data_IF_392727973338
#
_entry.id   IF_392727973338
#
_cell.length_a   1.000
_cell.length_b   1.000
_cell.length_c   1.000
_cell.angle_alpha   90.00
_cell.angle_beta   90.00
_cell.angle_gamma   90.00
#
_symmetry.space_group_name_H-M   'P 1'
#
loop_
_entity.id
_entity.type
_entity.pdbx_description
1 polymer ?
#
# COMPACT_ATOMS: atom_id res chain seq x y z
N UNK A 1 -17.48 14.53 35.87
CA UNK A 1 -17.03 15.40 35.17
C UNK A 1 -16.73 15.25 34.34
N UNK A 2 -17.30 15.68 33.02
CA UNK A 2 -16.81 15.89 31.40
C UNK A 2 -15.59 16.19 31.37
N UNK A 3 -14.49 15.70 30.74
CA UNK A 3 -13.28 15.99 30.12
C UNK A 3 -13.33 16.82 29.37
N UNK A 4 -13.17 18.33 29.55
CA UNK A 4 -12.73 19.07 28.69
C UNK A 4 -11.86 18.80 27.68
N UNK A 5 -12.74 18.70 26.37
CA UNK A 5 -11.70 18.64 25.35
C UNK A 5 -11.52 19.63 24.83
N UNK A 6 -10.27 19.79 25.01
CA UNK A 6 -9.14 20.98 24.77
C UNK A 6 -9.14 21.06 23.47
N UNK A 7 -9.28 21.80 22.53
CA UNK A 7 -9.42 22.49 21.26
C UNK A 7 -8.22 21.92 20.42
N UNK A 8 -7.74 20.78 20.86
CA UNK A 8 -6.15 20.40 20.12
C UNK A 8 -6.69 19.81 18.76
N UNK A 9 -7.01 20.11 17.38
CA UNK A 9 -7.04 19.35 16.24
C UNK A 9 -6.00 18.16 15.79
N UNK A 10 -5.55 17.33 17.01
CA UNK A 10 -4.91 16.62 16.27
C UNK A 10 -4.99 15.19 15.54
N UNK A 11 -4.82 15.27 14.19
CA UNK A 11 -4.69 14.68 13.05
C UNK A 11 -3.20 13.55 13.00
N UNK A 12 -3.08 12.58 13.66
CA UNK A 12 -1.69 12.11 14.04
C UNK A 12 -1.55 11.14 12.51
N UNK A 13 -2.61 10.35 11.88
CA UNK A 13 -1.96 9.59 10.58
C UNK A 13 -2.20 10.52 9.25
N UNK A 14 -2.63 11.50 9.43
CA UNK A 14 -2.21 12.70 8.14
C UNK A 14 -1.06 13.09 8.29
N UNK A 15 -0.55 13.84 9.80
CA UNK A 15 0.95 14.31 9.83
C UNK A 15 2.14 12.97 9.42
N UNK A 16 1.81 12.33 10.48
CA UNK A 16 2.46 10.57 9.83
C UNK A 16 2.59 10.68 8.42
N UNK A 17 1.78 10.55 7.90
CA UNK A 17 1.17 10.49 6.22
C UNK A 17 2.49 11.58 5.33
N UNK A 18 2.05 12.21 5.73
CA UNK A 18 2.53 13.88 5.07
C UNK A 18 4.54 13.85 5.14
N UNK A 19 4.75 13.13 6.75
CA UNK A 19 5.92 13.35 7.24
C UNK A 19 6.76 12.48 6.25
N UNK A 20 6.78 10.81 6.18
CA UNK A 20 6.54 9.89 5.93
C UNK A 20 6.98 9.73 4.12
N UNK A 21 5.74 10.58 3.43
CA UNK A 21 5.81 10.74 2.00
C UNK A 21 6.77 11.84 1.77
N UNK A 22 7.19 12.82 2.68
CA UNK A 22 7.72 13.70 2.28
C UNK A 22 9.16 12.91 2.11
N UNK A 23 9.94 12.45 3.14
CA UNK A 23 11.03 11.79 3.71
C UNK A 23 11.20 10.84 2.50
N UNK A 24 10.70 9.97 2.08
CA UNK A 24 10.21 8.71 1.10
C UNK A 24 10.58 10.06 -0.46
N UNK A 25 10.06 10.78 -0.89
CA UNK A 25 10.32 11.05 -1.81
C UNK A 25 11.54 12.09 -1.87
N UNK A 26 12.28 12.68 -1.00
CA UNK A 26 13.59 13.34 -0.92
C UNK A 26 14.33 12.35 -0.85
N UNK A 27 14.32 11.09 -0.23
CA UNK A 27 15.27 10.08 -0.11
C UNK A 27 14.99 9.26 -2.17
N UNK A 28 14.07 9.47 -2.13
CA UNK A 28 14.39 8.48 -3.66
C UNK A 28 14.78 9.58 -4.66
N UNK A 29 14.55 11.13 -4.66
CA UNK A 29 14.99 11.72 -5.37
C UNK A 29 16.85 12.30 -4.84
N UNK A 30 17.65 11.75 -4.02
CA UNK A 30 18.55 11.52 -3.79
C UNK A 30 19.15 10.47 -4.54
N UNK A 31 18.08 9.07 -4.58
CA UNK A 31 18.44 8.44 -5.48
C UNK A 31 18.91 8.34 -6.48
N UNK A 32 18.20 9.24 -7.31
CA UNK A 32 17.45 9.37 -8.66
C UNK A 32 18.21 10.67 -9.48
N UNK A 33 18.70 11.29 -8.28
CA UNK A 33 19.77 12.73 -9.16
C UNK A 33 21.06 12.78 -8.30
N UNK A 34 21.59 11.42 -7.17
CA UNK A 34 22.87 11.97 -6.64
C UNK A 34 23.74 11.20 -7.83
N UNK A 35 24.62 11.64 -8.29
CA UNK A 35 26.43 10.73 -9.02
C UNK A 35 26.31 9.62 -7.94
N UNK A 36 26.35 8.23 -8.35
CA UNK A 36 27.20 7.14 -7.92
C UNK A 36 27.90 7.43 -6.81
N UNK A 37 29.04 8.28 -7.15
CA UNK A 37 30.21 8.72 -6.39
C UNK A 37 30.25 9.09 -5.27
N UNK A 38 28.52 10.33 -4.93
CA UNK A 38 28.72 11.22 -4.02
C UNK A 38 28.40 10.81 -2.22
N UNK A 39 27.84 9.53 -2.66
CA UNK A 39 27.51 9.29 -1.18
C UNK A 39 27.41 7.44 -1.08
N UNK A 40 28.00 6.79 -0.65
CA UNK A 40 27.44 5.17 -0.78
C UNK A 40 26.70 5.07 0.73
N UNK A 41 26.26 6.01 1.12
CA UNK A 41 25.50 5.64 2.10
C UNK A 41 23.81 5.79 2.11
N UNK A 42 23.48 6.85 1.07
CA UNK A 42 22.04 7.04 0.64
C UNK A 42 21.48 6.30 -0.17
N UNK A 43 22.00 6.41 -1.30
CA UNK A 43 21.41 4.50 -2.26
C UNK A 43 21.26 3.70 -1.08
N UNK A 44 22.60 3.40 -0.34
CA UNK A 44 21.73 1.99 0.32
C UNK A 44 20.32 2.67 1.17
N UNK A 45 20.69 3.58 1.85
CA UNK A 45 18.81 3.62 2.48
C UNK A 45 17.68 4.00 1.73
N UNK A 46 17.63 4.46 0.61
CA UNK A 46 16.89 4.88 -0.56
C UNK A 46 17.00 3.56 -1.90
N UNK A 47 17.52 2.97 -2.02
CA UNK A 47 17.95 2.19 -3.49
C UNK A 47 17.17 0.43 -2.89
N UNK A 48 16.26 0.17 -3.89
CA UNK A 48 15.73 -0.93 -2.80
C UNK A 48 16.03 -2.60 -3.86
N UNK A 49 16.18 -3.40 -3.82
CA UNK A 49 16.29 -4.61 -4.36
C UNK A 49 17.32 -4.90 -5.63
N UNK A 50 16.66 -4.67 -6.31
CA UNK A 50 17.12 -4.48 -7.92
C UNK A 50 18.36 -3.51 -8.41
N UNK A 51 18.12 -2.69 -7.64
CA UNK A 51 19.57 -1.52 -7.74
C UNK A 51 20.76 -1.60 -6.80
N UNK A 52 20.13 -2.29 -5.36
CA UNK A 52 21.59 -2.97 -4.79
C UNK A 52 21.88 -4.07 -5.49
N UNK A 53 23.36 -3.32 -5.94
CA UNK A 53 24.37 -5.12 -6.04
C UNK A 53 24.41 -5.86 -4.77
N UNK A 54 25.37 -6.73 -5.16
CA UNK A 54 25.49 -8.10 -4.43
C UNK A 54 25.86 -7.72 -2.91
N UNK A 55 25.06 -8.25 -1.95
CA UNK A 55 24.99 -8.30 -0.44
C UNK A 55 26.43 -7.85 0.22
N UNK A 56 27.45 -9.20 -0.40
CA UNK A 56 28.46 -9.10 -0.22
C UNK A 56 29.75 -7.85 -0.33
N UNK A 57 29.14 -7.16 -1.33
CA UNK A 57 30.14 -6.21 -1.81
C UNK A 57 29.58 -4.70 -0.98
N UNK A 58 28.72 -4.72 -0.21
CA UNK A 58 27.86 -3.32 0.27
C UNK A 58 28.47 -3.30 1.89
N UNK A 59 28.82 -2.12 2.00
CA UNK A 59 29.62 -1.31 3.45
C UNK A 59 28.92 -2.32 4.73
N UNK A 60 29.59 -2.39 5.68
CA UNK A 60 28.88 -3.28 6.68
C UNK A 60 27.67 -2.64 7.90
N UNK A 61 27.77 -1.42 7.60
CA UNK A 61 26.28 -0.64 7.67
C UNK A 61 25.18 -0.99 7.44
N UNK A 62 25.55 -1.00 5.70
CA UNK A 62 24.16 -1.28 5.03
C UNK A 62 23.60 -2.93 5.01
N UNK A 63 24.34 -3.93 5.08
CA UNK A 63 24.46 -4.92 5.63
C UNK A 63 23.36 -5.09 6.87
N UNK A 64 23.67 -4.66 8.09
CA UNK A 64 23.23 -4.63 9.49
C UNK A 64 21.50 -3.88 9.50
N UNK A 65 21.75 -2.86 8.36
CA UNK A 65 20.35 -2.20 8.09
C UNK A 65 18.91 -3.12 7.41
N UNK A 66 19.82 -4.33 6.53
CA UNK A 66 19.43 -4.89 5.55
C UNK A 66 18.67 -5.92 5.90
N UNK A 67 17.49 -6.28 5.37
CA UNK A 67 16.48 -7.26 5.72
C UNK A 67 15.73 -7.92 4.42
N UNK A 68 16.00 -9.65 4.32
CA UNK A 68 15.46 -10.47 3.61
C UNK A 68 14.20 -9.62 2.63
N UNK A 69 14.27 -9.63 1.44
CA UNK A 69 12.86 -9.33 0.28
C UNK A 69 11.71 -10.23 0.28
N UNK A 70 12.16 -11.18 1.00
CA UNK A 70 11.23 -12.60 0.72
C UNK A 70 9.99 -12.12 2.56
N UNK A 71 10.68 -11.12 3.31
CA UNK A 71 9.92 -10.66 4.47
C UNK A 71 8.53 -10.10 4.17
N UNK A 72 8.55 -9.55 3.02
CA UNK A 72 7.10 -8.40 2.43
C UNK A 72 5.71 -9.52 2.38
N UNK A 73 6.06 -10.61 3.16
CA UNK A 73 4.79 -11.57 2.80
C UNK A 73 4.25 -11.26 4.45
N UNK A 74 5.61 -10.74 5.20
CA UNK A 74 5.03 -10.38 6.82
C UNK A 74 3.80 -9.20 7.03
N UNK A 75 4.37 -7.83 5.59
CA UNK A 75 3.22 -7.03 5.42
C UNK A 75 1.82 -7.35 5.09
N UNK A 76 1.45 -8.70 4.59
CA UNK A 76 0.12 -9.00 4.30
C UNK A 76 -0.81 -9.58 4.91
N UNK A 77 0.38 -10.46 5.81
CA UNK A 77 0.12 -11.34 7.05
C UNK A 77 -0.64 -10.65 7.83
N UNK A 78 0.21 -9.24 8.52
CA UNK A 78 -0.43 -8.10 9.31
C UNK A 78 -1.55 -7.27 8.72
N UNK A 79 -1.58 -7.06 7.70
CA UNK A 79 -2.26 -6.04 6.72
C UNK A 79 -4.37 -7.01 6.82
N UNK A 80 -3.68 -8.46 6.91
CA UNK A 80 -4.73 -9.57 6.86
C UNK A 80 -5.40 -9.41 8.51
N UNK A 81 -4.32 -10.07 9.29
CA UNK A 81 -4.64 -9.89 10.92
C UNK A 81 -5.33 -8.44 11.27
N UNK A 82 -4.95 -7.43 11.15
CA UNK A 82 -5.64 -5.80 11.61
C UNK A 82 -6.94 -5.70 10.66
N UNK A 83 -7.01 -6.09 9.62
CA UNK A 83 -8.32 -5.85 8.64
C UNK A 83 -9.33 -6.79 9.49
N UNK A 84 -9.08 -8.21 9.59
CA UNK A 84 -9.88 -9.13 10.18
C UNK A 84 -10.25 -8.71 11.61
N UNK A 85 -9.30 -8.50 12.65
CA UNK A 85 -9.82 -7.65 13.73
C UNK A 85 -10.69 -6.85 13.99
N UNK A 86 -10.34 -5.68 12.98
CA UNK A 86 -11.57 -4.17 13.00
C UNK A 86 -12.58 -5.04 12.39
N UNK A 87 -12.77 -6.09 11.64
CA UNK A 87 -13.86 -6.36 10.90
C UNK A 87 -15.13 -7.01 12.36
N UNK A 88 -14.01 -7.91 12.57
CA UNK A 88 -15.09 -8.68 13.49
C UNK A 88 -15.37 -7.88 15.11
N UNK A 89 -14.34 -6.53 15.35
CA UNK A 89 -14.62 -5.32 16.35
C UNK A 89 -16.27 -4.69 15.61
N UNK A 90 -16.18 -4.61 14.74
CA UNK A 90 -17.58 -3.86 13.91
C UNK A 90 -18.64 -4.91 14.02
N UNK A 91 -18.60 -6.34 13.46
CA UNK A 91 -19.80 -7.73 13.99
C UNK A 91 -19.93 -7.31 15.29
N UNK A 92 -19.18 -7.48 16.81
CA UNK A 92 -19.21 -7.14 17.85
C UNK A 92 -20.20 -5.80 18.24
N UNK A 93 -19.67 -5.12 17.52
CA UNK A 93 -20.39 -3.33 17.44
C UNK A 93 -21.97 -3.81 16.83
N UNK A 94 -22.11 -4.38 15.75
CA UNK A 94 -23.54 -4.29 15.38
C UNK A 94 -24.45 -5.31 15.94
N UNK A 95 -23.77 -6.63 16.48
CA UNK A 95 -24.31 -7.56 17.41
C UNK A 95 -24.99 -6.93 18.64
N UNK A 96 -24.27 -5.77 19.27
CA UNK A 96 -24.44 -5.14 20.68
C UNK A 96 -23.86 -5.51 21.73
N UNK A 97 -22.91 -6.36 21.08
CA UNK A 97 -22.37 -7.81 22.27
C UNK A 97 -21.04 -6.52 22.64
N UNK A 98 -20.91 -5.40 22.11
CA UNK A 98 -19.38 -4.30 22.67
C UNK A 98 -19.83 -2.99 22.32
N UNK A 99 -20.01 -2.24 23.34
CA UNK A 99 -20.22 -0.85 22.90
C UNK A 99 -19.00 -0.09 22.78
N UNK A 100 -18.25 0.54 22.13
CA UNK A 100 -16.82 1.14 21.85
C UNK A 100 -16.55 1.78 23.39
N UNK A 101 -15.89 2.14 23.89
CA UNK A 101 -15.73 2.59 25.32
C UNK A 101 -15.13 4.31 24.86
N UNK A 102 -15.56 5.57 25.61
CA UNK A 102 -15.24 6.76 25.66
C UNK A 102 -13.93 6.88 25.27
N UNK A 103 -13.25 6.19 26.22
CA UNK A 103 -11.90 6.44 25.81
C UNK A 103 -10.74 5.23 24.52
N UNK A 104 -11.66 5.09 23.99
CA UNK A 104 -11.70 3.95 22.89
C UNK A 104 -12.04 5.20 21.64
N UNK A 105 -12.96 5.57 21.72
CA UNK A 105 -13.12 6.97 20.51
C UNK A 105 -12.08 7.90 20.95
N UNK A 106 -11.78 8.56 21.73
CA UNK A 106 -11.17 9.56 22.09
C UNK A 106 -9.78 9.44 21.34
N UNK A 107 -9.50 8.04 21.75
CA UNK A 107 -7.80 7.74 20.60
C UNK A 107 -7.97 7.34 19.64
N UNK A 108 -9.52 6.84 19.01
CA UNK A 108 -9.53 7.09 17.81
C UNK A 108 -9.66 8.86 16.91
N UNK A 109 -10.05 9.10 17.77
CA UNK A 109 -10.71 10.41 17.40
C UNK A 109 -9.35 11.69 17.11
N UNK A 110 -8.27 11.50 17.71
CA UNK A 110 -6.94 12.01 17.56
C UNK A 110 -5.90 11.53 17.06
N UNK A 111 -6.26 10.22 16.16
CA UNK A 111 -5.93 9.75 15.38
C UNK A 111 -6.18 10.06 13.38
N UNK A 112 -7.77 10.93 13.15
CA UNK A 112 -7.72 11.40 12.36
C UNK A 112 -8.64 12.78 12.95
N UNK A 113 -8.76 13.72 11.90
CA UNK A 113 -9.48 14.90 12.77
C UNK A 113 -10.68 14.72 12.85
N UNK A 114 -11.39 14.59 13.77
CA UNK A 114 -12.76 14.18 13.45
C UNK A 114 -13.60 15.43 13.52
N UNK A 115 -13.73 16.39 14.11
CA UNK A 115 -14.37 17.74 13.86
C UNK A 115 -14.55 18.01 12.51
N UNK A 116 -14.15 17.65 11.79
CA UNK A 116 -14.20 17.53 10.03
C UNK A 116 -14.67 16.14 9.19
N UNK A 117 -14.02 14.87 10.11
CA UNK A 117 -14.52 13.59 9.21
C UNK A 117 -15.73 12.78 9.90
N UNK A 118 -17.01 13.17 9.71
CA UNK A 118 -18.46 12.90 9.98
C UNK A 118 -18.71 11.97 8.95
N UNK A 119 -18.38 11.73 7.86
CA UNK A 119 -19.10 11.21 6.51
C UNK A 119 -18.88 9.61 5.99
N UNK A 120 -18.37 9.01 6.88
CA UNK A 120 -18.33 7.18 6.63
C UNK A 120 -20.03 7.06 7.18
N UNK A 121 -20.43 6.50 6.03
CA UNK A 121 -21.86 5.67 7.00
C UNK A 121 -20.98 4.45 7.34
N UNK A 122 -21.99 3.78 8.20
CA UNK A 122 -21.34 2.51 8.62
C UNK A 122 -21.49 1.24 7.42
N UNK A 123 -22.25 1.44 6.42
CA UNK A 123 -22.25 0.45 5.02
C UNK A 123 -20.74 0.79 4.19
N UNK A 124 -20.09 2.15 4.20
CA UNK A 124 -19.43 2.71 3.13
C UNK A 124 -17.98 2.03 3.92
N UNK A 125 -18.47 2.66 5.57
CA UNK A 125 -16.67 1.28 6.14
C UNK A 125 -16.34 0.15 6.21
N UNK A 126 -18.09 -0.29 6.53
CA UNK A 126 -17.94 -2.23 6.04
C UNK A 126 -17.38 -2.61 5.23
N UNK A 127 -18.23 -2.19 3.71
CA UNK A 127 -17.77 -2.27 2.19
C UNK A 127 -16.19 -1.94 2.00
N UNK A 128 -15.71 -0.78 2.49
CA UNK A 128 -14.39 -0.79 2.30
C UNK A 128 -13.11 -1.88 2.72
N UNK A 129 -14.09 -1.81 3.98
CA UNK A 129 -12.98 -3.29 5.18
C UNK A 129 -13.44 -3.93 3.94
N UNK A 130 -13.93 -4.68 3.84
CA UNK A 130 -14.20 -6.17 2.80
C UNK A 130 -12.87 -5.87 1.70
N UNK A 131 -13.52 -4.83 1.04
CA UNK A 131 -12.33 -4.35 -0.18
C UNK A 131 -11.23 -4.39 0.28
N UNK A 132 -10.50 -3.87 1.43
CA UNK A 132 -9.47 -4.14 1.93
C UNK A 132 -8.79 -5.36 2.09
N UNK A 133 -9.25 -6.10 2.75
CA UNK A 133 -9.71 -7.38 3.01
C UNK A 133 -9.46 -8.39 1.97
N UNK A 134 -9.91 -7.65 0.66
CA UNK A 134 -9.69 -9.04 -0.58
C UNK A 134 -8.27 -8.26 -1.13
N UNK A 135 -8.17 -6.98 -0.98
CA UNK A 135 -7.02 -6.23 -1.60
C UNK A 135 -5.44 -7.28 -1.00
N UNK A 136 -6.01 -7.28 0.15
CA UNK A 136 -4.22 -7.43 0.87
C UNK A 136 -4.33 -9.23 0.77
N UNK A 137 -5.91 -10.00 1.20
CA UNK A 137 -5.94 -11.63 1.01
C UNK A 137 -5.44 -11.79 -0.47
N UNK A 138 -5.40 -10.86 -1.40
CA UNK A 138 -4.96 -11.57 -2.88
C UNK A 138 -3.21 -11.09 -2.92
N UNK A 139 -2.69 -10.24 -2.42
CA UNK A 139 -1.71 -10.05 -2.35
C UNK A 139 -0.84 -11.01 -0.88
N UNK A 140 -1.06 -11.37 -0.06
CA UNK A 140 -0.75 -12.37 0.73
C UNK A 140 -0.30 -13.88 -0.33
N UNK A 141 -1.95 -14.10 -0.74
CA UNK A 141 -1.65 -15.40 -1.40
C UNK A 141 -0.41 -14.80 -2.81
N UNK A 142 -0.53 -14.17 -3.69
CA UNK A 142 0.71 -14.00 -4.68
C UNK A 142 2.02 -14.17 -3.55
N UNK A 143 2.27 -13.42 -2.46
CA UNK A 143 3.77 -13.46 -1.72
C UNK A 143 3.59 -15.05 -1.33
N UNK A 144 2.72 -15.91 -0.53
CA UNK A 144 3.44 -16.83 -0.21
C UNK A 144 3.13 -18.37 -1.92
N UNK A 145 2.74 -18.11 -2.64
CA UNK A 145 2.07 -18.55 -3.72
C UNK A 145 2.58 -18.72 -5.52
N UNK A 146 2.72 -17.11 -5.49
CA UNK A 146 2.95 -16.69 -7.33
C UNK A 146 4.69 -16.14 -6.99
N UNK A 147 4.81 -15.50 -6.15
CA UNK A 147 5.99 -14.55 -6.75
C UNK A 147 7.17 -15.77 -6.17
N UNK A 148 7.88 -15.48 -6.75
CA UNK A 148 9.38 -16.06 -7.01
C UNK A 148 10.60 -15.19 -6.24
N UNK A 149 11.00 -15.29 -4.81
CA UNK A 149 12.25 -14.46 -4.73
C UNK A 149 13.70 -14.47 -4.19
N UNK A 150 14.69 -13.63 -5.19
CA UNK A 150 16.01 -13.60 -5.32
C UNK A 150 16.66 -13.89 -3.89
N UNK A 151 17.74 -13.54 -3.52
CA UNK A 151 18.35 -13.03 -2.41
C UNK A 151 18.50 -11.36 -1.92
N UNK A 152 17.66 -11.13 -2.72
CA UNK A 152 17.45 -9.31 -2.64
C UNK A 152 16.82 -9.05 -1.56
N UNK A 153 17.59 -8.08 -0.61
CA UNK A 153 17.11 -7.28 0.63
C UNK A 153 16.30 -6.08 0.25
N UNK A 154 16.03 -5.26 0.96
CA UNK A 154 15.43 -4.34 1.91
C UNK A 154 15.97 -3.43 2.69
N UNK A 155 15.42 -2.56 2.76
CA UNK A 155 16.42 -1.59 4.21
C UNK A 155 15.19 -1.83 5.08
N UNK A 156 15.22 -1.84 6.56
CA UNK A 156 14.91 -2.30 7.71
C UNK A 156 14.02 -0.85 7.85
N UNK A 157 14.58 0.19 7.44
CA UNK A 157 13.28 1.31 7.49
C UNK A 157 12.07 1.51 6.68
N UNK A 158 12.22 1.06 5.52
CA UNK A 158 10.99 0.70 4.78
C UNK A 158 10.17 -0.60 4.88
N UNK A 159 10.99 -2.18 5.43
CA UNK A 159 10.40 -2.66 6.20
C UNK A 159 9.08 -2.34 7.49
N UNK A 160 9.75 -1.28 8.20
CA UNK A 160 8.88 -0.99 8.86
C UNK A 160 7.66 0.18 8.86
N UNK A 161 7.87 0.17 7.75
CA UNK A 161 7.07 1.40 7.15
C UNK A 161 6.09 0.52 6.54
N UNK A 162 6.57 -0.41 5.87
CA UNK A 162 5.46 -1.29 4.80
C UNK A 162 4.07 -2.33 6.05
N UNK A 163 5.08 -2.32 7.09
CA UNK A 163 4.09 -3.06 8.45
C UNK A 163 3.42 -1.88 9.06
N UNK A 164 3.69 -0.52 9.14
CA UNK A 164 2.90 0.30 9.59
C UNK A 164 1.54 0.79 8.65
N UNK A 165 1.95 0.55 7.30
CA UNK A 165 0.97 1.12 5.91
C UNK A 165 -0.11 0.42 6.22
N UNK A 166 -0.13 -1.20 6.92
CA UNK A 166 -1.08 -2.56 6.50
C UNK A 166 -1.52 -1.94 7.87
N UNK A 167 -1.16 -1.70 9.23
CA UNK A 167 -1.95 -1.43 10.34
C UNK A 167 -2.54 -0.28 10.12
N UNK A 168 -2.01 1.27 9.91
CA UNK A 168 -2.29 2.46 9.35
C UNK A 168 -4.02 2.41 8.32
N UNK A 169 -3.91 1.29 7.34
CA UNK A 169 -4.91 1.75 6.21
C UNK A 169 -6.23 0.92 7.01
N UNK A 170 -6.33 -0.07 7.82
CA UNK A 170 -8.03 0.15 7.44
C UNK A 170 -8.31 0.70 8.70
N UNK A 171 -7.16 1.15 9.71
CA UNK A 171 -7.85 2.16 10.89
C UNK A 171 -8.12 2.99 10.37
N UNK A 172 -7.45 3.97 9.51
CA UNK A 172 -8.20 5.11 8.47
C UNK A 172 -9.48 5.19 8.39
N UNK A 173 -10.03 4.20 7.70
CA UNK A 173 -11.39 3.96 7.78
C UNK A 173 -12.06 3.30 8.85
N UNK A 174 -11.81 3.04 9.86
CA UNK A 174 -12.40 2.76 11.32
C UNK A 174 -12.44 4.45 11.97
N UNK A 175 -11.41 4.92 12.33
CA UNK A 175 -11.74 6.15 12.92
C UNK A 175 -12.60 6.95 12.32
N UNK A 176 -12.46 7.35 11.10
CA UNK A 176 -13.90 8.15 10.47
C UNK A 176 -15.68 7.52 9.98
N UNK A 177 -15.35 6.31 10.47
CA UNK A 177 -16.72 5.56 10.66
C UNK A 177 -17.56 6.49 11.52
N UNK A 178 -19.32 6.86 11.08
CA UNK A 178 -19.58 7.64 12.13
C UNK A 178 -20.37 6.83 13.16
N UNK A 179 -20.94 5.14 13.14
CA UNK A 179 -21.13 4.86 14.31
C UNK A 179 -20.12 4.41 15.20
N UNK A 180 -18.55 4.05 14.94
CA UNK A 180 -18.07 4.53 15.95
C UNK A 180 -17.46 5.49 16.45
N UNK A 181 -17.37 6.71 15.82
CA UNK A 181 -17.22 8.19 16.42
C UNK A 181 -18.35 8.18 17.35
N UNK A 182 -19.99 8.46 17.15
CA UNK A 182 -21.26 8.80 17.66
C UNK A 182 -21.46 8.06 18.93
N UNK A 183 -20.84 6.05 18.70
CA UNK A 183 -21.49 5.45 19.25
C UNK A 183 -22.66 5.32 19.32
N UNK A 184 -23.55 5.95 18.62
CA UNK A 184 -25.10 5.89 18.88
C UNK A 184 -25.22 4.45 17.90
N UNK A 185 -26.44 3.76 18.91
CA UNK A 185 -26.81 2.56 17.98
C UNK A 185 -27.71 2.37 16.87
N UNK A 186 -28.46 3.53 16.33
CA UNK A 186 -29.12 4.31 15.29
C UNK A 186 -27.86 4.54 14.15
N UNK A 187 -27.13 4.66 14.01
CA UNK A 187 -25.73 4.48 12.87
C UNK A 187 -25.67 2.75 12.76
N UNK A 188 -25.65 2.04 13.47
CA UNK A 188 -24.99 0.63 12.75
C UNK A 188 -26.30 -0.09 12.30
N UNK A 189 -26.59 0.83 10.78
CA UNK A 189 -27.68 0.23 10.02
C UNK A 189 -26.29 -0.73 9.00
N UNK A 190 -26.70 -1.66 8.24
CA UNK A 190 -26.35 -2.10 7.24
C UNK A 190 -26.98 -2.28 5.79
N UNK A 191 -26.99 -1.15 4.93
CA UNK A 191 -27.82 -0.94 3.61
C UNK A 191 -27.28 -0.82 2.83
N UNK A 192 -27.48 -1.60 1.85
CA UNK A 192 -26.51 -1.55 0.45
C UNK A 192 -27.28 -0.72 -0.48
N UNK A 193 -28.83 -0.15 -0.60
CA UNK A 193 -28.90 0.59 -0.63
C UNK A 193 -28.89 2.60 -0.74
N UNK A 194 -27.63 2.34 -0.03
CA UNK A 194 -27.37 3.94 0.66
C UNK A 194 -26.07 4.23 -0.55
N UNK A 195 -25.26 3.12 -0.88
CA UNK A 195 -24.35 3.15 -1.84
C UNK A 195 -24.18 3.67 -2.99
N UNK A 196 -24.05 4.96 -3.20
CA UNK A 196 -23.80 5.42 -4.41
C UNK A 196 -23.21 5.17 -5.89
N UNK A 197 -24.02 5.59 -6.95
CA UNK A 197 -23.02 5.17 -7.91
C UNK A 197 -21.95 5.18 -8.22
N UNK A 198 -20.92 6.79 -8.09
CA UNK A 198 -19.75 6.29 -7.83
C UNK A 198 -19.20 5.54 -6.65
N UNK A 199 -19.51 5.08 -5.52
CA UNK A 199 -19.15 3.95 -4.49
C UNK A 199 -19.12 2.36 -5.30
N UNK A 200 -20.09 2.51 -6.42
CA UNK A 200 -20.35 1.64 -6.63
C UNK A 200 -19.30 1.08 -8.45
N UNK A 201 -19.72 2.11 -8.92
CA UNK A 201 -18.27 2.01 -9.95
C UNK A 201 -16.98 1.87 -9.23
N UNK A 202 -16.80 2.28 -8.38
CA UNK A 202 -15.18 2.55 -7.55
C UNK A 202 -15.12 0.50 -7.27
N UNK A 203 -16.25 0.07 -6.25
CA UNK A 203 -16.12 -1.33 -6.64
C UNK A 203 -15.95 -2.08 -7.21
N UNK A 204 -16.38 -1.46 -8.83
CA UNK A 204 -16.51 -2.30 -9.98
C UNK A 204 -15.10 -2.30 -10.59
N UNK A 205 -13.95 -1.56 -10.49
CA UNK A 205 -13.04 -1.15 -10.95
C UNK A 205 -12.03 -1.34 -10.21
N UNK A 206 -12.25 -1.40 -8.82
CA UNK A 206 -11.73 -1.84 -7.90
C UNK A 206 -11.31 -3.42 -7.89
N UNK A 207 -12.66 -4.16 -8.24
CA UNK A 207 -12.31 -5.54 -8.52
C UNK A 207 -11.27 -6.17 -9.51
N UNK A 208 -11.70 -4.93 -10.66
CA UNK A 208 -11.09 -5.20 -12.35
C UNK A 208 -9.10 -4.90 -12.00
N UNK A 209 -9.41 -3.58 -11.37
CA UNK A 209 -7.38 -3.14 -11.31
C UNK A 209 -7.23 -4.65 -10.11
N UNK A 210 -7.57 -5.37 -9.07
CA UNK A 210 -7.00 -6.33 -8.29
C UNK A 210 -6.76 -7.66 -9.54
N UNK A 211 -7.52 -7.73 -10.02
CA UNK A 211 -7.84 -8.69 -11.24
C UNK A 211 -6.31 -8.36 -12.31
N UNK A 212 -6.47 -7.44 -12.30
CA UNK A 212 -5.14 -6.91 -13.66
C UNK A 212 -4.34 -7.39 -12.76
N UNK A 213 -3.78 -6.57 -11.67
CA UNK A 213 -2.77 -6.86 -10.73
C UNK A 213 -2.20 -7.96 -10.77
N UNK A 214 -3.07 -9.06 -10.63
CA UNK A 214 -3.32 -10.61 -10.02
C UNK A 214 -2.51 -11.26 -11.37
N UNK A 215 -2.81 -10.59 -12.65
CA UNK A 215 -2.31 -11.50 -13.91
C UNK A 215 -0.67 -11.02 -14.48
N UNK A 216 -0.87 -9.57 -13.66
CA UNK A 216 0.97 -9.13 -13.94
C UNK A 216 1.55 -9.48 -13.13
N UNK A 217 1.24 -10.35 -11.82
CA UNK A 217 2.47 -10.71 -10.59
C UNK A 217 2.67 -11.77 -11.16
N UNK A 218 1.48 -12.79 -11.73
CA UNK A 218 1.92 -14.54 -12.48
C UNK A 218 2.85 -14.02 -13.26
N UNK A 219 2.82 -13.00 -14.88
CA UNK A 219 3.74 -13.08 -15.47
C UNK A 219 4.94 -12.46 -15.38
N UNK A 220 5.17 -11.83 -13.98
CA UNK A 220 6.17 -11.31 -13.34
C UNK A 220 7.22 -12.98 -13.06
N UNK A 221 6.32 -13.54 -12.04
CA UNK A 221 6.87 -14.96 -11.51
C UNK A 221 7.17 -16.05 -13.11
N UNK A 222 6.47 -15.73 -13.40
CA UNK A 222 6.49 -16.98 -15.37
C UNK A 222 8.04 -16.68 -15.63
N UNK A 223 8.54 -15.42 -15.72
CA UNK A 223 10.06 -15.27 -16.07
C UNK A 223 11.08 -15.61 -15.73
N UNK A 224 10.52 -16.73 -14.27
CA UNK A 224 11.37 -17.28 -13.07
C UNK A 224 11.12 -18.69 -13.64
N UNK A 225 10.53 -19.03 -13.90
CA UNK A 225 9.74 -20.65 -14.71
C UNK A 225 9.77 -20.52 -15.74
N UNK A 226 10.14 -22.32 -15.97
CA UNK A 226 10.94 -23.33 -17.27
C UNK A 226 9.11 -23.89 -18.00
N UNK A 227 9.19 -24.64 -18.32
CA UNK A 227 8.82 -25.15 -19.56
C UNK A 227 7.22 -26.39 -18.90
N UNK A 228 7.97 -26.57 -17.59
CA UNK A 228 7.11 -27.72 -16.78
C UNK A 228 6.89 -26.91 -14.91
N UNK A 229 6.74 -25.11 -15.51
CA UNK A 229 6.71 -24.68 -14.27
C UNK A 229 7.37 -24.28 -12.98
N UNK A 230 8.66 -25.43 -13.05
CA UNK A 230 9.31 -25.13 -12.22
C UNK A 230 10.62 -24.26 -12.10
N UNK A 231 10.91 -23.89 -11.31
CA UNK A 231 11.80 -22.50 -10.90
C UNK A 231 13.14 -22.43 -11.35
N UNK A 232 13.36 -21.98 -12.78
CA UNK A 232 14.83 -22.01 -13.58
C UNK A 232 15.63 -21.32 -13.35
N UNK A 233 15.22 -19.99 -13.14
CA UNK A 233 16.37 -18.93 -12.43
C UNK A 233 15.56 -18.12 -11.89
N UNK A 234 16.46 -17.12 -10.33
CA UNK A 234 16.25 -16.10 -9.60
C UNK A 234 16.55 -15.29 -9.99
N UNK A 235 17.22 -15.03 -11.39
CA UNK A 235 17.91 -13.32 -12.24
C UNK A 235 16.05 -12.89 -12.58
N UNK A 236 15.80 -11.80 -12.73
CA UNK A 236 15.60 -11.15 -13.58
C UNK A 236 15.07 -11.64 -15.01
N UNK A 237 13.93 -10.96 -15.50
CA UNK A 237 14.23 -11.20 -16.81
C UNK A 237 13.33 -9.98 -17.19
N UNK A 238 12.68 -9.64 -18.42
CA UNK A 238 11.72 -8.76 -19.54
C UNK A 238 10.95 -9.12 -19.37
N UNK A 239 9.76 -8.39 -19.29
CA UNK A 239 7.90 -9.13 -18.75
C UNK A 239 7.92 -8.28 -20.35
N UNK A 240 7.41 -9.11 -21.35
CA UNK A 240 6.72 -8.93 -22.60
C UNK A 240 5.44 -9.32 -22.51
N UNK A 241 4.37 -8.13 -23.63
CA UNK A 241 3.32 -8.85 -23.87
C UNK A 241 2.17 -7.69 -23.04
N UNK A 242 0.95 -7.76 -23.38
CA UNK A 242 -0.19 -6.86 -22.28
C UNK A 242 0.47 -5.36 -22.13
N UNK A 243 0.12 -5.15 -21.03
CA UNK A 243 0.44 -3.45 -20.29
C UNK A 243 2.12 -3.55 -20.39
N UNK A 244 2.87 -4.72 -20.59
CA UNK A 244 4.70 -4.82 -20.01
C UNK A 244 4.82 -4.12 -21.49
N UNK A 245 4.09 -4.07 -22.63
CA UNK A 245 4.65 -3.09 -24.13
C UNK A 245 4.66 -1.64 -23.82
N UNK A 246 3.72 -1.82 -23.01
CA UNK A 246 3.84 0.20 -22.85
C UNK A 246 4.49 0.61 -21.64
N UNK A 247 5.15 0.41 -20.60
CA UNK A 247 5.20 0.10 -19.42
C UNK A 247 6.12 -0.59 -18.86
N UNK A 248 6.94 -0.18 -17.77
CA UNK A 248 8.21 -1.19 -17.40
C UNK A 248 7.54 -1.86 -16.09
N UNK A 249 6.60 -0.97 -15.35
CA UNK A 249 6.02 -1.35 -13.70
C UNK A 249 4.29 -1.12 -14.00
N UNK A 250 3.90 -1.77 -14.86
CA UNK A 250 2.47 -1.62 -14.76
C UNK A 250 1.58 -2.49 -13.35
N UNK A 251 2.27 -3.29 -12.87
CA UNK A 251 2.40 -3.37 -11.60
C UNK A 251 1.51 -2.42 -10.33
N UNK A 252 2.95 -1.21 -10.75
CA UNK A 252 2.60 -0.09 -9.59
C UNK A 252 1.94 0.67 -10.16
N UNK A 253 1.18 0.93 -11.31
CA UNK A 253 -0.12 1.03 -11.69
C UNK A 253 -0.75 1.36 -11.67
N UNK A 254 -1.50 -0.57 -11.63
CA UNK A 254 -2.79 -0.78 -11.11
C UNK A 254 -2.48 -0.77 -9.30
N UNK A 255 -1.61 -0.65 -8.92
CA UNK A 255 -1.85 -0.75 -7.25
C UNK A 255 -2.08 0.94 -7.06
N UNK A 256 -1.76 2.26 -7.75
CA UNK A 256 -2.12 3.85 -7.93
C UNK A 256 -3.83 3.15 -8.38
N UNK A 257 -4.20 2.42 -9.36
CA UNK A 257 -5.23 2.89 -9.46
C UNK A 257 -6.37 1.92 -8.08
N UNK A 258 -6.14 0.97 -7.65
CA UNK A 258 -6.52 0.23 -6.79
C UNK A 258 -7.03 1.15 -5.38
N UNK A 259 -5.56 2.04 -4.55
CA UNK A 259 -6.02 2.97 -4.15
C UNK A 259 -6.87 4.36 -4.40
N UNK A 260 -6.77 4.69 -5.78
CA UNK A 260 -7.86 5.80 -6.03
C UNK A 260 -9.53 5.29 -6.11
N UNK A 261 -9.54 3.54 -6.75
CA UNK A 261 -10.83 3.23 -6.34
C UNK A 261 -10.95 2.97 -5.25
N UNK A 262 -10.68 2.49 -3.84
CA UNK A 262 -11.01 2.78 -2.89
C UNK A 262 -11.24 3.90 -2.27
N UNK A 263 -10.61 4.82 -2.54
CA UNK A 263 -11.31 6.51 -2.57
C UNK A 263 -12.41 6.64 -2.95
N UNK A 264 -12.23 6.32 -4.05
CA UNK A 264 -13.89 6.58 -4.84
C UNK A 264 -15.18 5.66 -3.74
N UNK A 265 -14.66 4.84 -3.02
CA UNK A 265 -15.57 4.05 -2.19
C UNK A 265 -15.71 4.92 -1.12
N UNK A 266 -14.46 5.16 -0.44
CA UNK A 266 -13.98 5.60 0.86
C UNK A 266 -14.93 7.49 1.04
N UNK A 267 -15.01 7.66 -0.14
CA UNK A 267 -15.67 9.29 -0.75
C UNK A 267 -14.20 10.47 0.32
N UNK A 268 -15.18 11.05 0.69
CA UNK A 268 -14.84 12.51 2.11
C UNK A 268 -14.02 11.80 3.24
N UNK A 269 -13.02 10.53 3.27
CA UNK A 269 -12.55 10.53 4.12
C UNK A 269 -11.21 11.21 4.46
N UNK A 270 -11.01 11.85 5.17
CA UNK A 270 -9.89 12.70 5.76
C UNK A 270 -8.37 12.49 5.58
N UNK A 271 -8.26 11.09 6.19
CA UNK A 271 -7.20 10.38 6.41
C UNK A 271 -6.70 9.48 5.13
N UNK A 272 -7.86 8.99 4.33
CA UNK A 272 -7.83 7.93 3.60
C UNK A 272 -6.77 8.79 2.14
N UNK A 273 -6.67 9.97 1.34
CA UNK A 273 -6.43 10.99 1.00
C UNK A 273 -4.91 10.98 0.78
N UNK A 274 -5.17 11.05 2.22
CA UNK A 274 -3.15 11.08 2.24
C UNK A 274 -2.43 9.84 2.14
N UNK A 275 -3.16 8.67 2.63
CA UNK A 275 -2.91 7.44 1.89
C UNK A 275 -2.69 6.90 0.36
N UNK A 276 -3.81 7.76 0.50
CA UNK A 276 -3.72 7.56 -1.69
C UNK A 276 -2.73 8.03 -2.31
N UNK A 277 -2.06 9.68 -1.59
CA UNK A 277 -1.12 10.61 -2.29
C UNK A 277 0.33 9.70 -1.39
N UNK A 278 0.45 9.08 -0.67
CA UNK A 278 1.57 8.31 -0.28
C UNK A 278 1.81 7.42 -0.79
N UNK A 279 0.94 6.16 -1.59
CA UNK A 279 0.63 5.24 -2.50
C UNK A 279 1.37 5.77 -3.90
N UNK A 280 0.90 6.84 -4.58
CA UNK A 280 0.95 7.43 -5.69
C UNK A 280 2.51 7.60 -5.63
N UNK A 281 2.73 8.62 -4.57
CA UNK A 281 4.38 8.77 -4.63
C UNK A 281 5.35 7.80 -4.69
N UNK A 282 5.31 6.99 -3.38
CA UNK A 282 6.01 5.69 -3.43
C UNK A 282 5.82 5.03 -4.79
N UNK A 283 4.80 4.56 -5.28
CA UNK A 283 4.65 4.13 -6.56
C UNK A 283 5.18 4.49 -7.47
N UNK A 284 4.93 5.62 -8.23
CA UNK A 284 5.66 6.81 -8.42
C UNK A 284 7.28 6.89 -8.82
N UNK A 285 8.10 6.45 -7.38
CA UNK A 285 9.30 6.47 -7.83
C UNK A 285 10.03 4.94 -7.72
N UNK A 286 9.44 4.19 -6.94
CA UNK A 286 9.50 2.86 -6.83
C UNK A 286 9.82 2.11 -8.94
N UNK A 287 8.25 3.28 -9.54
CA UNK A 287 8.61 2.65 -11.01
C UNK A 287 10.07 3.51 -11.82
N UNK A 288 9.95 4.52 -11.54
CA UNK A 288 11.35 5.17 -12.34
C UNK A 288 12.58 4.56 -11.84
N UNK A 289 12.81 4.32 -10.05
CA UNK A 289 14.16 3.16 -9.92
C UNK A 289 13.99 1.76 -10.56
N UNK A 290 13.08 1.39 -11.05
CA UNK A 290 12.55 0.09 -11.50
C UNK A 290 13.15 0.56 -13.10
N UNK A 291 12.65 1.38 -13.78
CA UNK A 291 12.81 1.60 -14.65
C UNK A 291 14.24 1.62 -15.61
N UNK A 292 14.84 2.86 -15.03
CA UNK A 292 16.51 2.99 -14.98
C UNK A 292 17.43 1.31 -15.07
N UNK A 293 17.20 1.18 -14.04
CA UNK A 293 17.36 -0.53 -13.63
C UNK A 293 17.30 -1.05 -14.65
N UNK A 294 16.34 -1.82 -15.37
CA UNK A 294 16.05 -2.38 -16.25
C UNK A 294 16.49 -1.59 -17.53
N UNK A 295 16.83 -0.15 -17.80
CA UNK A 295 17.87 0.12 -18.79
C UNK A 295 18.93 -0.19 -18.70
N UNK A 296 19.65 0.00 -17.81
CA UNK A 296 20.73 -0.40 -17.31
C UNK A 296 21.47 -1.51 -17.23
N UNK A 297 20.76 -2.69 -16.74
CA UNK A 297 21.24 -3.90 -16.74
C UNK A 297 20.67 -5.11 -18.00
N UNK A 298 19.64 -4.41 -18.61
CA UNK A 298 19.56 -5.22 -20.07
C UNK A 298 19.52 -4.73 -21.47
N UNK A 299 20.88 -5.03 -21.94
CA UNK A 299 21.62 -4.31 -23.24
C UNK A 299 19.99 -4.37 -24.60
N UNK A 300 18.96 -5.46 -24.44
CA UNK A 300 18.27 -5.48 -25.49
C UNK A 300 16.35 -5.11 -24.41
N UNK A 301 16.76 -4.40 -24.13
CA UNK A 301 15.46 -3.90 -23.17
C UNK A 301 14.79 -2.65 -24.09
N UNK A 302 13.54 -2.71 -24.21
CA UNK A 302 12.76 -2.06 -25.44
C UNK A 302 12.36 0.03 -24.88
N UNK A 303 13.15 0.35 -25.45
CA UNK A 303 13.60 2.17 -25.58
C UNK A 303 12.55 2.84 -25.38
N UNK A 304 11.79 2.38 -26.09
CA UNK A 304 10.20 3.41 -25.98
C UNK A 304 9.24 2.96 -24.73
N UNK A 305 9.40 2.09 -24.36
CA UNK A 305 8.71 2.21 -22.72
C UNK A 305 9.29 2.82 -21.76
N UNK A 306 7.84 3.10 -20.97
CA UNK A 306 8.04 4.26 -20.19
C UNK A 306 7.82 3.19 -18.85
N UNK A 307 8.07 4.25 -17.31
CA UNK A 307 8.37 3.78 -16.50
C UNK A 307 7.02 2.88 -15.43
N UNK A 308 6.14 4.30 -15.94
CA UNK A 308 4.69 3.59 -15.21
C UNK A 308 3.49 4.20 -15.43
N UNK A 309 3.36 5.65 -16.77
CA UNK A 309 2.02 5.69 -17.40
C UNK A 309 2.19 5.47 -18.76
N UNK A 310 1.40 4.87 -19.54
CA UNK A 310 1.50 4.57 -20.99
C UNK A 310 2.23 5.69 -21.72
N UNK A 311 3.15 6.15 -22.40
CA UNK A 311 3.09 7.39 -23.62
C UNK A 311 3.90 8.45 -22.62
N UNK A 312 3.42 8.33 -21.38
CA UNK A 312 3.91 9.80 -20.87
C UNK A 312 5.00 9.81 -19.97
N UNK A 313 4.79 8.59 -19.10
CA UNK A 313 5.74 8.42 -17.56
C UNK A 313 6.47 6.81 -17.83
#
# INVERSE_FOLDING_TARGET
MAPVVHEYDYAIIPWYLISVTTALAISCLFTLLAPSDWFSLIPALTTYGKAAGDLQEQPPLVRAISVPKRWFTHFYIVGVVTTVLWLQFLCAIYTQTVIPSPTLTYYLSMLTNLHIAKHLSWTTGCVALTLVLMHVLRRCYETLFVCIYSDSTMNVFHYILGLAHYIILPLSIVCEMRGVVTRNPSDFHFDISELSRTQWLGIMLFVVCNLQQNKLATRIADTRRGPRGLVRSYAHGICVGGWFNYVSCPHFLFEIAIYLTLWMVVGSGYAFKFIVFFVIVNQFFAAEITHRWYKKTFDNYPEKRKALIPFIF
#
